data_IF_290668074336
#
_entry.id   IF_290668074336
#
_cell.length_a   1.000
_cell.length_b   1.000
_cell.length_c   1.000
_cell.angle_alpha   90.00
_cell.angle_beta   90.00
_cell.angle_gamma   90.00
#
_symmetry.space_group_name_H-M   'P 1'
#
loop_
_entity.id
_entity.type
_entity.pdbx_description
1 polymer ?
#
# COMPACT_ATOMS: atom_id res chain seq x y z
N UNK A 1 -67.91 4.79 -20.00
CA UNK A 1 -66.33 3.97 -19.53
C UNK A 1 -65.67 4.79 -19.70
N UNK A 2 -64.28 5.56 -18.16
CA UNK A 2 -63.92 6.37 -18.95
C UNK A 2 -62.07 6.05 -18.72
N UNK A 3 -61.39 6.78 -19.89
CA UNK A 3 -60.25 6.34 -20.58
C UNK A 3 -59.38 6.84 -19.02
N UNK A 4 -58.42 6.35 -19.19
CA UNK A 4 -57.23 6.87 -18.13
C UNK A 4 -55.93 7.34 -18.30
N UNK A 5 -55.68 8.95 -18.09
CA UNK A 5 -54.36 9.26 -18.87
C UNK A 5 -53.39 9.37 -17.83
N UNK A 6 -52.34 9.45 -18.36
CA UNK A 6 -51.05 9.20 -17.86
C UNK A 6 -50.45 10.05 -17.02
N UNK A 7 -49.63 9.85 -15.79
CA UNK A 7 -49.51 10.70 -14.64
C UNK A 7 -47.65 11.06 -15.04
N UNK A 8 -47.51 11.70 -15.85
CA UNK A 8 -45.74 12.23 -15.61
C UNK A 8 -45.45 12.66 -14.57
N UNK A 9 -44.02 11.87 -14.33
CA UNK A 9 -43.46 12.47 -12.95
C UNK A 9 -42.34 13.37 -13.35
N UNK A 10 -42.35 14.62 -12.95
CA UNK A 10 -41.76 15.85 -13.04
C UNK A 10 -41.00 15.59 -11.61
N UNK A 11 -39.60 16.03 -11.96
CA UNK A 11 -38.10 16.34 -11.28
C UNK A 11 -38.63 16.52 -9.36
N UNK A 12 -37.56 16.05 -8.74
CA UNK A 12 -37.18 16.81 -7.75
C UNK A 12 -35.90 17.03 -7.72
N UNK A 13 -35.19 18.23 -7.86
CA UNK A 13 -34.02 18.65 -7.37
C UNK A 13 -33.18 18.07 -6.24
N UNK A 14 -32.09 17.25 -5.91
CA UNK A 14 -31.56 17.04 -4.57
C UNK A 14 -30.42 18.17 -4.52
N UNK A 15 -30.38 18.69 -3.33
CA UNK A 15 -29.89 19.97 -3.04
C UNK A 15 -28.37 19.82 -3.21
N UNK A 16 -27.56 20.84 -3.49
CA UNK A 16 -26.49 21.15 -3.27
C UNK A 16 -24.83 20.43 -2.77
N UNK A 17 -23.90 20.50 -3.73
CA UNK A 17 -22.66 19.36 -3.78
C UNK A 17 -22.29 20.54 -2.28
N UNK A 18 -22.02 20.17 -1.17
CA UNK A 18 -21.22 20.87 -0.34
C UNK A 18 -20.18 21.00 -1.14
N UNK A 19 -19.61 22.06 -0.86
CA UNK A 19 -18.53 22.82 -1.19
C UNK A 19 -17.24 22.00 -0.83
N UNK A 20 -16.10 21.77 -2.50
CA UNK A 20 -14.98 20.79 -2.21
C UNK A 20 -14.11 21.24 -0.49
N UNK A 21 -13.96 20.04 -0.13
CA UNK A 21 -12.63 20.88 0.47
C UNK A 21 -11.63 20.95 0.07
N UNK A 22 -10.63 21.74 0.49
CA UNK A 22 -9.56 21.98 -0.02
C UNK A 22 -8.78 21.24 0.30
N UNK A 23 -7.67 20.42 -0.76
CA UNK A 23 -6.72 19.42 0.02
C UNK A 23 -6.26 19.99 0.87
N UNK A 24 -5.91 19.34 2.53
CA UNK A 24 -5.22 19.35 3.32
C UNK A 24 -3.59 19.34 3.07
N UNK A 25 -2.99 20.46 2.68
CA UNK A 25 -1.68 20.58 2.65
C UNK A 25 -1.08 20.22 3.85
N UNK A 26 -0.62 19.42 4.53
CA UNK A 26 -0.20 19.00 5.72
C UNK A 26 1.45 19.73 5.03
N UNK A 27 2.22 20.10 6.37
CA UNK A 27 3.82 20.23 5.96
C UNK A 27 3.90 19.30 5.71
N UNK A 28 4.96 19.29 4.31
CA UNK A 28 6.31 18.38 4.49
C UNK A 28 7.13 18.01 5.90
N UNK A 29 7.06 17.04 5.78
CA UNK A 29 7.99 16.13 6.75
C UNK A 29 6.85 15.70 8.00
N UNK A 30 5.27 16.09 8.41
CA UNK A 30 4.45 15.20 9.47
C UNK A 30 3.97 14.30 8.98
N UNK A 31 3.71 14.17 7.34
CA UNK A 31 3.06 12.97 6.78
C UNK A 31 3.53 11.71 6.73
N UNK A 32 4.51 11.56 7.33
CA UNK A 32 4.99 10.33 7.48
C UNK A 32 5.60 9.74 8.87
N UNK A 33 5.08 11.11 9.90
CA UNK A 33 6.01 10.92 11.04
C UNK A 33 5.24 9.45 11.47
N UNK A 34 4.09 9.40 11.61
CA UNK A 34 3.30 7.76 12.04
C UNK A 34 3.69 6.50 11.80
N UNK A 35 4.07 6.80 10.29
CA UNK A 35 5.28 5.44 10.00
C UNK A 35 6.48 5.33 10.18
N UNK A 36 7.40 6.29 10.51
CA UNK A 36 8.33 6.35 11.30
C UNK A 36 8.44 5.98 12.50
N UNK A 37 7.50 6.10 13.37
CA UNK A 37 7.12 6.41 14.41
C UNK A 37 7.19 4.78 14.94
N UNK A 38 6.18 3.53 14.17
CA UNK A 38 5.51 2.56 14.13
C UNK A 38 6.98 1.83 14.47
N UNK A 39 7.65 1.98 12.73
CA UNK A 39 8.57 1.76 12.37
C UNK A 39 9.60 1.52 13.26
N UNK A 40 10.21 2.01 14.12
CA UNK A 40 11.35 2.67 14.95
C UNK A 40 10.31 1.50 16.70
N UNK A 41 9.62 1.58 16.83
CA UNK A 41 9.25 1.13 18.18
C UNK A 41 8.81 -0.38 18.07
N UNK A 42 7.95 -0.45 17.01
CA UNK A 42 7.61 -2.09 16.71
C UNK A 42 8.23 -2.81 15.52
N UNK A 43 8.68 -2.10 14.81
CA UNK A 43 9.39 -2.71 13.41
C UNK A 43 10.90 -2.08 13.12
N UNK A 44 11.81 -2.12 14.15
CA UNK A 44 12.89 -1.53 13.86
C UNK A 44 13.73 -2.37 12.44
N UNK A 45 14.12 -1.94 11.59
CA UNK A 45 15.04 -2.40 10.58
C UNK A 45 16.85 -3.41 11.02
N UNK A 46 16.43 -4.24 11.39
CA UNK A 46 17.30 -5.50 11.87
C UNK A 46 18.81 -5.54 11.22
N UNK A 47 18.82 -4.97 10.25
CA UNK A 47 20.04 -5.54 9.17
C UNK A 47 20.60 -4.13 8.68
N UNK A 48 21.85 -4.61 8.21
CA UNK A 48 22.54 -3.20 7.27
C UNK A 48 22.62 -4.35 6.17
N UNK A 49 22.32 -5.71 5.69
CA UNK A 49 22.57 -6.34 4.37
C UNK A 49 21.42 -5.52 3.86
N UNK A 50 21.70 -5.00 2.30
CA UNK A 50 20.80 -4.74 1.15
C UNK A 50 20.30 -5.76 0.89
N UNK A 51 18.54 -5.45 0.97
CA UNK A 51 17.47 -6.62 0.96
C UNK A 51 16.75 -6.23 -0.79
N UNK A 52 17.13 -7.33 -1.73
CA UNK A 52 16.39 -6.70 -3.42
C UNK A 52 15.28 -7.32 -3.11
N UNK A 53 14.25 -6.79 -3.81
CA UNK A 53 12.77 -7.16 -4.48
C UNK A 53 13.21 -7.89 -5.78
N UNK A 54 13.05 -9.39 -5.47
CA UNK A 54 13.15 -10.86 -6.77
C UNK A 54 12.15 -10.46 -7.53
N UNK A 55 12.12 -11.95 -8.60
CA UNK A 55 10.91 -11.97 -9.09
C UNK A 55 9.67 -12.44 -8.46
N UNK A 56 9.68 -13.08 -7.49
CA UNK A 56 8.80 -13.22 -6.19
C UNK A 56 8.85 -12.79 -4.65
N UNK A 57 9.03 -11.39 -5.24
CA UNK A 57 8.94 -10.58 -4.07
C UNK A 57 10.13 -10.28 -2.79
N UNK A 58 10.10 -10.11 -1.80
CA UNK A 58 11.29 -9.90 -0.70
C UNK A 58 11.07 -11.81 0.04
N UNK A 59 12.16 -12.44 -0.48
CA UNK A 59 12.71 -13.77 0.59
C UNK A 59 13.51 -14.13 1.18
N UNK A 60 13.59 -14.37 2.32
CA UNK A 60 14.57 -14.53 3.19
C UNK A 60 14.25 -15.36 4.37
N UNK A 61 15.27 -15.58 5.46
CA UNK A 61 14.67 -15.79 7.12
C UNK A 61 13.34 -15.22 7.68
N UNK A 62 12.16 -15.66 8.45
CA UNK A 62 11.38 -15.20 8.58
C UNK A 62 11.80 -14.00 9.43
N UNK A 63 12.49 -14.57 10.71
CA UNK A 63 13.05 -13.40 11.69
C UNK A 63 13.67 -12.30 10.93
N UNK A 64 14.19 -12.28 9.43
CA UNK A 64 14.84 -10.67 8.76
C UNK A 64 13.64 -9.91 8.58
N UNK A 65 12.55 -10.57 8.10
CA UNK A 65 10.94 -9.96 7.48
C UNK A 65 10.08 -8.84 8.42
N UNK A 66 10.28 -9.15 9.99
CA UNK A 66 9.36 -7.60 10.48
C UNK A 66 9.76 -6.95 9.75
N UNK A 67 10.57 -5.78 9.63
CA UNK A 67 10.40 -4.74 9.19
C UNK A 67 10.45 -4.86 7.72
N UNK A 68 10.37 -5.57 6.50
CA UNK A 68 10.66 -5.68 5.19
C UNK A 68 8.52 -6.10 5.10
N UNK A 69 7.71 -6.49 5.81
CA UNK A 69 6.55 -6.87 6.43
C UNK A 69 6.03 -5.36 6.59
N UNK A 70 6.38 -4.70 7.08
CA UNK A 70 6.02 -3.03 8.03
C UNK A 70 5.89 -2.36 6.72
N UNK A 71 6.61 -2.32 6.31
CA UNK A 71 7.42 -1.30 4.91
C UNK A 71 6.44 -1.83 3.61
N UNK A 72 6.47 -2.81 3.46
CA UNK A 72 5.20 -3.33 2.26
C UNK A 72 3.86 -3.26 2.39
N UNK A 73 3.44 -3.42 3.69
CA UNK A 73 1.76 -3.05 4.20
C UNK A 73 1.89 -1.36 3.82
N UNK A 74 2.60 -0.52 3.98
CA UNK A 74 2.94 0.49 3.57
C UNK A 74 2.70 1.25 2.26
N UNK A 75 3.37 0.32 1.43
CA UNK A 75 3.88 0.16 -0.46
C UNK A 75 2.37 0.13 -0.31
N UNK A 76 2.03 -1.14 -0.23
CA UNK A 76 0.55 -1.55 -0.84
C UNK A 76 -0.45 -1.13 -0.80
N UNK A 77 -0.87 0.06 0.38
CA UNK A 77 -1.12 1.19 0.40
C UNK A 77 -1.15 2.27 -0.46
N UNK A 78 -0.21 2.48 -0.45
CA UNK A 78 0.62 3.89 -1.78
C UNK A 78 0.24 3.27 -3.10
N UNK A 79 0.27 2.08 -3.35
CA UNK A 79 0.15 1.48 -4.55
C UNK A 79 -1.24 0.97 -4.95
N UNK A 80 -1.74 1.27 -4.00
CA UNK A 80 -3.45 0.86 -4.00
C UNK A 80 -4.41 2.24 -4.37
N UNK A 81 -3.88 3.76 -4.17
CA UNK A 81 -3.67 4.94 -3.97
C UNK A 81 -3.66 5.52 -5.29
N UNK A 82 -1.99 5.06 -6.08
CA UNK A 82 -2.08 5.22 -7.15
C UNK A 82 -3.03 4.71 -8.14
N UNK A 83 -3.23 3.31 -8.29
CA UNK A 83 -3.99 2.70 -8.84
C UNK A 83 -5.46 2.73 -9.18
N UNK A 84 -5.62 3.46 -7.79
CA UNK A 84 -7.54 3.80 -7.44
C UNK A 84 -8.05 2.12 -7.30
N UNK A 85 -7.56 1.17 -7.01
CA UNK A 85 -7.86 -0.27 -7.55
C UNK A 85 -7.42 -1.11 -6.06
N UNK A 86 -7.79 -2.49 -5.64
CA UNK A 86 -7.31 -3.20 -4.25
C UNK A 86 -6.07 -3.54 -5.24
N UNK A 87 -4.83 -3.90 -3.85
CA UNK A 87 -3.62 -4.34 -3.89
C UNK A 87 -3.61 -5.74 -3.03
N UNK A 88 -3.47 -6.47 -4.03
CA UNK A 88 -3.01 -7.92 -3.41
C UNK A 88 -1.53 -8.02 -2.50
N UNK A 89 -1.57 -8.55 -1.70
CA UNK A 89 -0.31 -9.07 -0.19
C UNK A 89 -0.37 -10.32 -0.19
N UNK A 90 0.27 -11.27 -0.45
CA UNK A 90 0.89 -12.79 -0.39
C UNK A 90 1.95 -12.84 0.59
N UNK A 91 1.94 -13.00 1.55
CA UNK A 91 2.89 -13.49 2.62
C UNK A 91 3.09 -15.20 2.46
N UNK A 92 4.29 -15.50 2.03
CA UNK A 92 4.40 -17.09 1.23
C UNK A 92 5.92 -17.14 0.89
N UNK A 93 6.66 -18.12 1.02
CA UNK A 93 8.04 -18.85 0.58
C UNK A 93 7.69 -19.79 -0.48
N UNK A 94 6.55 -20.24 -0.93
CA UNK A 94 6.20 -20.80 -1.75
C UNK A 94 6.79 -22.16 -1.52
N UNK A 95 7.65 -22.74 -2.06
CA UNK A 95 8.59 -24.35 -1.93
C UNK A 95 9.84 -24.55 -1.17
N UNK A 96 10.03 -22.77 -0.93
CA UNK A 96 11.59 -22.73 -0.04
C UNK A 96 11.23 -23.67 1.65
N UNK A 97 11.97 -23.54 2.23
CA UNK A 97 12.39 -24.26 3.28
C UNK A 97 11.49 -23.74 4.42
N UNK A 98 10.93 -24.35 6.01
CA UNK A 98 9.74 -23.85 6.28
C UNK A 98 10.68 -22.65 7.15
N UNK A 99 11.70 -22.38 7.66
CA UNK A 99 11.99 -21.22 8.14
C UNK A 99 12.05 -19.92 7.29
N UNK A 100 11.87 -20.43 6.33
CA UNK A 100 11.82 -19.03 4.78
C UNK A 100 10.51 -18.20 4.91
N UNK A 101 10.74 -17.57 5.10
CA UNK A 101 9.12 -16.62 4.58
C UNK A 101 9.36 -15.94 3.81
N UNK A 102 8.27 -14.76 3.11
CA UNK A 102 8.34 -14.28 1.67
C UNK A 102 7.06 -13.34 1.56
N UNK A 103 7.08 -12.18 1.08
CA UNK A 103 6.38 -10.87 0.56
C UNK A 103 5.93 -10.68 -0.89
N UNK A 104 5.12 -10.70 -1.50
CA UNK A 104 4.90 -10.40 -3.03
C UNK A 104 3.48 -9.31 -3.13
N UNK A 105 3.79 -8.52 -3.92
CA UNK A 105 2.81 -7.52 -4.12
C UNK A 105 1.74 -8.06 -5.09
N UNK A 106 0.87 -7.75 -5.57
CA UNK A 106 -0.25 -8.09 -6.89
C UNK A 106 -0.78 -7.13 -6.74
N UNK A 107 -0.83 -6.57 -8.36
CA UNK A 107 -1.35 -5.56 -8.91
C UNK A 107 -3.21 -5.82 -9.39
N UNK A 108 -3.51 -5.17 -9.25
CA UNK A 108 -4.94 -5.14 -10.18
C UNK A 108 -5.97 -5.96 -10.79
N UNK A 109 -5.33 -6.82 -11.68
CA UNK A 109 -5.83 -7.69 -12.50
C UNK A 109 -5.12 -8.76 -12.35
N UNK A 110 -4.18 -8.81 -10.99
CA UNK A 110 -3.73 -10.47 -10.67
C UNK A 110 -2.55 -10.75 -10.67
N UNK A 111 -1.29 -9.60 -11.68
CA UNK A 111 -0.41 -9.45 -12.23
C UNK A 111 0.31 -9.33 -10.90
N UNK A 112 1.96 -9.82 -11.65
CA UNK A 112 3.25 -9.36 -10.40
C UNK A 112 3.34 -7.56 -10.01
N UNK A 113 4.06 -7.29 -9.28
CA UNK A 113 3.74 -5.51 -8.96
C UNK A 113 4.50 -5.21 -10.48
N UNK A 114 4.12 -4.15 -11.07
CA UNK A 114 4.75 -3.08 -11.54
C UNK A 114 6.45 -2.94 -11.68
N UNK A 115 7.18 -3.36 -13.04
CA UNK A 115 8.81 -3.66 -12.65
C UNK A 115 9.27 -2.02 -11.62
N UNK A 116 8.55 -0.55 -12.14
CA UNK A 116 8.47 0.96 -11.58
C UNK A 116 8.52 0.82 -10.16
N UNK A 117 7.83 -0.28 -9.90
CA UNK A 117 7.20 0.06 -7.86
C UNK A 117 7.65 -1.26 -7.53
N UNK A 118 9.11 -2.38 -8.60
CA UNK A 118 9.55 -3.12 -7.60
C UNK A 118 11.52 -2.07 -7.05
N UNK A 119 11.41 -1.25 -7.55
CA UNK A 119 12.38 -0.42 -7.29
C UNK A 119 11.69 0.67 -5.90
N UNK A 120 10.64 1.05 -5.60
CA UNK A 120 10.04 1.52 -5.08
C UNK A 120 10.46 0.77 -3.74
N UNK A 121 9.74 -0.48 -3.76
CA UNK A 121 9.90 -1.55 -2.85
C UNK A 121 11.12 -1.34 -2.59
N UNK A 122 12.70 -1.85 -3.23
CA UNK A 122 13.98 -2.14 -2.89
C UNK A 122 14.14 -0.59 -2.33
N UNK A 123 13.91 0.36 -2.18
CA UNK A 123 14.05 1.74 -1.71
C UNK A 123 13.94 1.80 -0.52
N UNK A 124 12.42 1.68 -0.76
CA UNK A 124 11.75 1.92 0.51
C UNK A 124 12.21 0.62 2.10
N UNK A 125 12.11 -0.34 1.66
CA UNK A 125 13.18 -1.63 2.36
C UNK A 125 14.40 -1.46 2.58
N UNK A 126 15.12 -0.37 1.73
CA UNK A 126 16.47 -0.59 2.95
C UNK A 126 16.43 1.04 3.69
N UNK A 127 15.68 2.00 3.25
CA UNK A 127 15.90 2.70 3.99
C UNK A 127 16.03 2.89 5.49
N UNK A 128 16.79 3.54 6.03
CA UNK A 128 17.00 3.65 7.40
C UNK A 128 15.51 4.11 8.18
N UNK A 129 15.53 3.80 9.12
CA UNK A 129 13.77 3.31 10.22
C UNK A 129 13.66 5.38 9.76
N UNK A 130 14.87 6.43 9.94
CA UNK A 130 14.46 8.10 9.78
C UNK A 130 14.54 7.82 8.61
N UNK A 131 15.03 7.46 7.29
CA UNK A 131 14.83 7.64 6.13
C UNK A 131 13.73 7.14 5.82
N UNK A 132 12.56 6.49 6.37
CA UNK A 132 11.40 5.94 5.74
C UNK A 132 10.51 7.14 5.26
N UNK A 133 9.98 8.44 5.82
CA UNK A 133 9.63 9.68 5.32
C UNK A 133 9.96 10.13 4.41
N UNK A 134 11.10 10.55 4.08
CA UNK A 134 11.88 10.42 2.43
C UNK A 134 11.44 10.04 1.72
N UNK A 135 12.12 8.23 2.08
CA UNK A 135 11.21 7.40 1.08
C UNK A 135 9.90 7.70 0.41
N UNK A 136 9.52 7.29 1.69
CA UNK A 136 7.47 7.74 1.23
C UNK A 136 7.19 8.69 0.47
N UNK A 137 7.82 10.41 0.85
CA UNK A 137 7.46 11.65 -0.08
C UNK A 137 8.11 11.31 -1.14
N UNK A 138 9.38 10.92 -1.97
CA UNK A 138 9.89 10.41 -3.05
C UNK A 138 8.42 9.76 -3.89
N UNK A 139 8.53 8.76 -3.17
CA UNK A 139 7.32 7.37 -3.63
C UNK A 139 5.94 8.37 -4.05
N UNK A 140 5.73 8.92 -3.21
CA UNK A 140 4.19 9.72 -3.84
C UNK A 140 4.50 11.14 -4.70
N UNK A 141 5.55 11.68 -4.57
CA UNK A 141 6.42 12.25 -5.89
C UNK A 141 6.08 12.31 -7.30
N UNK A 142 7.19 10.97 -6.95
CA UNK A 142 6.63 10.23 -8.16
C UNK A 142 6.30 9.53 -8.96
N UNK A 143 4.94 9.38 -8.49
CA UNK A 143 4.11 8.39 -8.37
C UNK A 143 2.59 9.38 -8.76
N UNK A 144 3.14 10.71 -8.49
CA UNK A 144 1.59 11.74 -7.99
C UNK A 144 0.43 10.97 -7.47
N UNK A 145 0.90 10.95 -5.88
CA UNK A 145 0.07 9.67 -5.12
C UNK A 145 -0.97 11.18 -4.42
N UNK A 146 -2.42 10.78 -4.53
CA UNK A 146 -3.18 11.68 -3.81
C UNK A 146 -3.39 10.99 -2.28
N UNK A 147 -2.84 11.47 -1.58
CA UNK A 147 -3.05 10.34 -0.20
C UNK A 147 -4.10 10.83 0.19
N UNK A 148 -5.32 11.46 0.31
CA UNK A 148 -6.93 11.48 0.57
C UNK A 148 -7.65 10.89 -0.13
N UNK A 149 -6.72 9.87 -1.49
CA UNK A 149 -7.73 8.67 -1.66
C UNK A 149 -7.54 7.36 -0.60
N UNK A 150 -8.64 6.99 -0.55
CA UNK A 150 -8.86 5.52 0.16
C UNK A 150 -7.85 4.48 -0.09
N UNK A 151 -6.99 3.37 0.44
CA UNK A 151 -6.53 2.65 -0.14
C UNK A 151 -7.45 1.23 0.38
N UNK A 152 -7.05 0.38 -0.58
CA UNK A 152 -7.75 -1.01 -0.68
C UNK A 152 -6.55 -2.36 -0.42
N UNK A 153 -6.43 -2.68 0.76
CA UNK A 153 -5.31 -3.91 0.50
C UNK A 153 -5.86 -4.80 1.41
N UNK A 154 -5.72 -6.00 0.41
CA UNK A 154 -6.25 -7.60 0.56
C UNK A 154 -4.95 -8.78 0.96
N UNK A 155 -4.69 -9.21 2.06
CA UNK A 155 -3.88 -9.83 2.74
C UNK A 155 -3.84 -11.26 2.59
N UNK A 156 -3.00 -12.02 2.17
CA UNK A 156 -3.28 -13.45 2.12
C UNK A 156 -2.22 -13.94 2.97
N UNK A 157 -2.15 -15.14 2.92
CA UNK A 157 -1.20 -16.28 3.67
C UNK A 157 -1.00 -17.42 3.66
N UNK A 158 0.25 -18.35 3.62
CA UNK A 158 0.04 -19.62 3.21
C UNK A 158 -0.07 -20.32 5.25
N UNK A 159 0.23 -21.38 5.51
CA UNK A 159 0.38 -21.92 6.48
C UNK A 159 1.54 -21.62 7.14
N UNK A 160 2.42 -20.97 6.83
CA UNK A 160 3.95 -20.66 7.68
C UNK A 160 3.35 -20.35 8.72
N UNK A 161 4.18 -20.38 10.62
CA UNK A 161 3.84 -20.04 11.56
C UNK A 161 5.39 -18.99 12.03
N UNK A 162 6.05 -18.95 11.68
CA UNK A 162 7.42 -17.99 11.57
C UNK A 162 6.66 -16.81 10.90
N UNK A 163 7.18 -15.77 11.78
CA UNK A 163 6.75 -14.11 11.27
C UNK A 163 8.35 -13.53 12.49
#
# INVERSE_FOLDING_TARGET
>A
MATRQERGWQRRGRGGAAAGQSPVTMESGKMFAEAVRVAKESHPKTTTKTVKYGTAGFRTKAEELDFVMYRMGILAAMRSRDTRAAIGVMITASHNPVPDNGVKLVDPQGEMLAPAWEAHATTLVNATDDGIAAALEAITSAAKINTGNAALVIVGRDTRWLF
#
